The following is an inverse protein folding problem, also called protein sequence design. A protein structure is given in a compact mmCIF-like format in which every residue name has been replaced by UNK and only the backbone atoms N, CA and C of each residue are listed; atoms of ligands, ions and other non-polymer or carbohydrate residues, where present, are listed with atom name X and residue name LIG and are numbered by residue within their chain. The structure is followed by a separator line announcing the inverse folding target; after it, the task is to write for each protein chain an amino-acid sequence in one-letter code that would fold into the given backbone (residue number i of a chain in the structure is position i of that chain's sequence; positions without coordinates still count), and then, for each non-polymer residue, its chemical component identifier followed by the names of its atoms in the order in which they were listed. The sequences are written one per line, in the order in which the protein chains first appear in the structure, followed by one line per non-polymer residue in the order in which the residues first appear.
data_IF_543253374008
#
_entry.id   IF_543253374008
#
_cell.length_a   1.000
_cell.length_b   1.000
_cell.length_c   1.000
_cell.angle_alpha   90.00
_cell.angle_beta   90.00
_cell.angle_gamma   90.00
#
_symmetry.space_group_name_H-M   'P 1'
#
loop_
_entity.id
_entity.type
_entity.pdbx_description
1 polymer ?
#
# COMPACT_ATOMS: atom_id res chain seq x y z
N UNK A 1 18.61 -25.26 -19.25
CA UNK A 1 18.79 -23.71 -18.36
C UNK A 1 18.15 -22.63 -19.22
N UNK A 2 17.46 -22.60 -20.86
CA UNK A 2 17.67 -21.79 -21.35
C UNK A 2 16.04 -21.39 -21.21
N UNK A 3 15.22 -21.61 -20.76
CA UNK A 3 13.62 -21.82 -21.06
C UNK A 3 13.20 -21.46 -19.62
N UNK A 4 13.63 -21.47 -18.24
CA UNK A 4 13.21 -21.13 -17.02
C UNK A 4 13.19 -19.52 -16.58
N UNK A 5 14.08 -19.34 -16.71
CA UNK A 5 14.85 -17.69 -16.21
C UNK A 5 13.92 -16.96 -17.29
N UNK A 6 13.53 -17.11 -18.51
CA UNK A 6 12.26 -15.73 -18.90
C UNK A 6 10.98 -16.44 -18.54
N UNK A 7 10.60 -17.33 -18.04
CA UNK A 7 9.30 -17.56 -17.35
C UNK A 7 9.39 -16.71 -16.08
N UNK A 8 10.72 -17.35 -15.43
CA UNK A 8 10.52 -16.85 -14.00
C UNK A 8 10.57 -15.08 -13.92
N UNK A 9 11.48 -14.82 -15.16
CA UNK A 9 10.99 -13.07 -15.25
C UNK A 9 10.29 -12.75 -14.97
N UNK A 10 9.33 -13.35 -16.10
CA UNK A 10 8.30 -12.75 -16.67
C UNK A 10 6.91 -13.07 -15.59
N UNK A 11 7.16 -14.15 -14.49
CA UNK A 11 6.06 -14.47 -13.45
C UNK A 11 6.70 -13.93 -11.55
N UNK A 12 7.83 -14.73 -11.81
CA UNK A 12 7.90 -14.42 -10.09
C UNK A 12 9.04 -12.97 -9.74
N UNK A 13 9.86 -12.84 -11.02
CA UNK A 13 10.59 -11.44 -10.87
C UNK A 13 10.10 -10.64 -11.65
N UNK A 14 8.56 -10.33 -11.79
CA UNK A 14 7.97 -9.44 -12.33
C UNK A 14 7.71 -8.28 -11.37
N UNK A 15 8.47 -7.12 -11.42
CA UNK A 15 7.61 -5.55 -10.57
C UNK A 15 6.61 -5.28 -10.27
N UNK A 16 6.02 -5.69 -11.65
CA UNK A 16 4.60 -4.87 -11.46
C UNK A 16 3.75 -5.89 -10.59
N UNK A 17 3.92 -7.27 -10.97
CA UNK A 17 3.00 -8.17 -10.60
C UNK A 17 3.34 -8.09 -8.65
N UNK A 18 4.96 -7.97 -7.93
CA UNK A 18 4.80 -7.89 -7.09
C UNK A 18 4.55 -6.18 -6.29
N UNK A 19 4.47 -5.59 -7.11
CA UNK A 19 3.88 -4.04 -6.49
C UNK A 19 1.98 -4.18 -6.19
N UNK A 20 1.41 -4.85 -7.62
CA UNK A 20 -0.08 -4.63 -6.74
C UNK A 20 -0.46 -6.19 -5.68
N UNK A 21 -0.01 -6.93 -5.87
CA UNK A 21 0.11 -8.35 -4.87
C UNK A 21 0.70 -7.52 -3.45
N UNK A 22 1.68 -6.83 -3.10
CA UNK A 22 2.47 -6.02 -2.02
C UNK A 22 1.23 -4.81 -1.77
N UNK A 23 0.98 -4.27 -2.65
CA UNK A 23 -0.35 -3.30 -1.94
C UNK A 23 -1.71 -3.76 -1.93
N UNK A 24 -2.09 -5.02 -2.53
CA UNK A 24 -3.01 -5.29 -1.77
C UNK A 24 -3.07 -6.23 -0.51
N UNK A 25 -1.84 -6.39 0.03
CA UNK A 25 -1.30 -6.81 1.15
C UNK A 25 -1.17 -5.85 2.54
N UNK A 26 -0.61 -4.48 2.27
CA UNK A 26 -0.49 -3.80 2.40
C UNK A 26 -1.38 -2.75 3.13
N UNK A 27 -2.80 -3.11 1.99
CA UNK A 27 -3.86 -2.19 2.46
C UNK A 27 -4.82 -3.19 3.12
N UNK A 28 -4.68 -4.20 3.01
CA UNK A 28 -5.53 -5.26 3.89
C UNK A 28 -4.73 -5.33 5.50
N UNK A 29 -3.33 -4.95 6.16
CA UNK A 29 -2.88 -5.16 6.84
C UNK A 29 -3.36 -3.90 7.71
N UNK A 30 -3.80 -3.00 7.48
CA UNK A 30 -4.05 -1.46 7.59
C UNK A 30 -5.39 -1.71 8.31
N UNK A 31 -6.27 -2.93 8.02
CA UNK A 31 -7.70 -3.37 8.20
C UNK A 31 -7.12 -4.52 10.00
N UNK A 32 -7.30 -4.10 10.97
CA UNK A 32 -6.98 -4.98 11.71
C UNK A 32 -7.71 -6.29 12.05
N UNK A 33 -9.35 -6.41 11.31
CA UNK A 33 -9.57 -7.73 11.29
C UNK A 33 -8.71 -8.92 10.48
N UNK A 34 -8.54 -8.50 9.82
CA UNK A 34 -7.55 -9.25 8.61
C UNK A 34 -6.12 -9.67 9.16
N UNK A 35 -5.68 -9.29 10.07
CA UNK A 35 -4.30 -9.45 10.67
C UNK A 35 -4.13 -11.04 10.56
N UNK A 36 -4.40 -12.17 10.90
CA UNK A 36 -4.42 -13.19 11.37
C UNK A 36 -4.54 -14.03 9.54
N UNK A 37 -4.66 -13.43 8.45
CA UNK A 37 -4.80 -14.07 7.07
C UNK A 37 -3.24 -12.95 6.45
N UNK A 38 -3.47 -11.62 6.87
CA UNK A 38 -2.61 -10.90 6.55
C UNK A 38 -0.82 -11.30 6.95
N UNK A 39 -0.76 -11.75 8.45
CA UNK A 39 0.59 -11.79 8.39
C UNK A 39 1.44 -12.87 7.64
N UNK A 40 0.83 -14.08 7.28
CA UNK A 40 1.93 -14.75 6.44
C UNK A 40 2.08 -14.00 4.96
N UNK A 41 1.02 -13.47 4.54
CA UNK A 41 1.55 -13.18 3.31
C UNK A 41 2.30 -11.90 3.38
N UNK A 42 2.33 -11.42 4.52
CA UNK A 42 3.47 -10.04 4.65
C UNK A 42 4.77 -10.81 4.63
N UNK A 43 5.20 -11.79 5.26
CA UNK A 43 6.09 -12.37 5.63
C UNK A 43 7.16 -12.75 3.96
N UNK A 44 6.06 -13.77 3.25
CA UNK A 44 6.18 -14.36 2.32
C UNK A 44 6.52 -13.02 1.07
N UNK A 45 5.83 -11.88 0.67
CA UNK A 45 5.99 -10.71 0.11
C UNK A 45 7.24 -9.98 0.59
N UNK A 46 7.50 -10.14 1.84
CA UNK A 46 9.22 -9.75 2.00
C UNK A 46 10.23 -10.15 1.90
N UNK A 47 9.65 -11.48 2.15
CA UNK A 47 11.35 -12.24 1.37
C UNK A 47 11.22 -12.44 0.12
N UNK A 48 10.07 -12.40 -1.10
CA UNK A 48 9.83 -12.22 -2.78
C UNK A 48 10.34 -10.95 -2.74
N UNK A 49 10.00 -10.00 -2.53
CA UNK A 49 10.53 -8.36 -2.31
C UNK A 49 11.78 -8.28 -2.29
N UNK A 50 12.80 -9.42 -1.59
CA UNK A 50 14.16 -9.23 -1.07
C UNK A 50 14.81 -9.71 -1.95
N UNK A 51 14.37 -10.64 -2.58
CA UNK A 51 15.01 -11.49 -3.94
C UNK A 51 14.54 -10.66 -5.40
N UNK A 52 13.74 -9.81 -5.18
CA UNK A 52 13.79 -9.15 -6.51
C UNK A 52 14.67 -7.68 -5.95
N UNK A 53 15.05 -7.32 -5.14
CA UNK A 53 16.09 -6.41 -4.65
C UNK A 53 17.35 -6.97 -5.05
N UNK A 54 17.60 -7.88 -4.63
CA UNK A 54 18.96 -8.87 -5.09
C UNK A 54 19.39 -8.85 -6.85
N UNK A 55 17.31 -9.41 -7.28
CA UNK A 55 17.92 -9.49 -8.77
C UNK A 55 18.30 -7.89 -9.64
N UNK A 56 17.59 -6.79 -8.92
CA UNK A 56 17.13 -5.46 -9.63
C UNK A 56 19.01 -4.74 -9.12
N UNK A 57 19.43 -5.17 -8.07
CA UNK A 57 21.01 -4.34 -8.08
C UNK A 57 22.13 -5.08 -8.48
N UNK A 58 22.29 -6.59 -8.58
CA UNK A 58 23.34 -7.21 -9.02
C UNK A 58 23.01 -7.51 -10.41
N UNK A 59 22.08 -7.61 -10.86
CA UNK A 59 21.28 -8.11 -12.79
C UNK A 59 21.84 -7.19 -12.95
N UNK A 60 20.10 -6.70 -13.47
CA UNK A 60 19.41 -5.89 -14.21
C UNK A 60 20.52 -4.11 -14.15
N UNK A 61 20.39 -3.63 -12.73
CA UNK A 61 21.23 -2.61 -12.21
C UNK A 61 20.32 -1.02 -12.89
N UNK A 62 19.32 -1.79 -12.78
CA UNK A 62 18.29 -0.13 -13.22
C UNK A 62 18.11 0.69 -12.05
N UNK A 63 18.23 0.52 -11.11
CA UNK A 63 18.01 1.16 -10.22
C UNK A 63 19.35 2.30 -10.24
N UNK A 64 19.90 2.03 -10.48
CA UNK A 64 21.37 2.60 -10.82
C UNK A 64 21.44 4.14 -11.70
N UNK A 65 20.68 3.20 -13.38
CA UNK A 65 20.47 4.22 -14.48
C UNK A 65 19.55 5.11 -14.14
N UNK A 66 18.64 5.08 -13.06
CA UNK A 66 17.76 6.34 -12.81
C UNK A 66 17.84 7.78 -12.47
N UNK A 67 17.17 8.74 -12.91
CA UNK A 67 17.67 9.97 -13.04
C UNK A 67 17.11 9.97 -10.99
N UNK A 68 18.07 10.78 -10.86
CA UNK A 68 18.37 10.91 -8.71
C UNK A 68 18.45 9.42 -8.13
N UNK A 69 19.29 8.75 -8.83
CA UNK A 69 19.19 7.40 -8.03
C UNK A 69 20.23 7.87 -6.94
N UNK A 70 21.12 8.25 -6.87
CA UNK A 70 21.92 8.90 -6.18
C UNK A 70 21.35 9.74 -4.66
N UNK A 71 20.53 10.45 -4.74
CA UNK A 71 19.35 10.94 -3.47
C UNK A 71 18.57 9.76 -2.94
N UNK A 72 18.06 8.77 -3.59
CA UNK A 72 17.88 7.40 -3.10
C UNK A 72 19.20 6.59 -2.29
N UNK A 73 19.92 6.10 -3.02
CA UNK A 73 21.11 5.83 -2.04
C UNK A 73 21.99 6.45 -1.16
N UNK A 74 21.94 7.81 -1.07
CA UNK A 74 22.31 8.86 0.21
C UNK A 74 20.96 8.52 1.50
N UNK A 75 19.76 8.21 0.79
CA UNK A 75 18.69 7.99 1.90
C UNK A 75 19.26 6.81 2.83
N UNK A 76 18.91 5.47 2.02
CA UNK A 76 19.88 4.37 2.46
C UNK A 76 21.16 4.43 3.32
N UNK A 77 22.14 5.09 2.93
CA UNK A 77 23.58 5.24 3.66
C UNK A 77 22.86 6.31 4.68
N UNK A 78 21.96 6.57 4.78
CA UNK A 78 21.24 7.72 5.98
C UNK A 78 21.06 6.71 7.20
N UNK A 79 20.17 6.12 6.39
CA UNK A 79 19.34 4.89 7.54
C UNK A 79 20.20 4.20 8.18
N UNK A 80 21.13 3.48 7.39
CA UNK A 80 22.64 2.64 7.69
C UNK A 80 23.03 3.36 8.75
N UNK A 81 23.66 4.24 8.64
CA UNK A 81 24.30 5.23 9.99
C UNK A 81 23.39 5.33 10.95
N UNK A 82 21.93 5.44 11.11
CA UNK A 82 20.92 5.81 11.92
C UNK A 82 20.69 4.11 12.56
N UNK A 83 20.88 2.73 12.19
CA UNK A 83 21.34 1.48 12.60
C UNK A 83 22.21 1.48 13.22
N UNK A 84 23.32 1.96 12.89
CA UNK A 84 25.01 1.74 13.27
C UNK A 84 24.98 2.44 14.85
N UNK A 85 24.18 3.60 14.98
CA UNK A 85 24.06 4.22 16.11
C UNK A 85 23.25 3.95 17.18
N UNK A 86 21.93 3.46 16.95
CA UNK A 86 20.97 3.25 17.61
C UNK A 86 20.90 1.45 17.78
N UNK A 87 21.87 0.73 17.67
CA UNK A 87 21.82 -0.84 17.66
C UNK A 87 21.54 -1.00 18.98
N UNK A 88 22.05 -0.64 19.90
CA UNK A 88 21.88 -1.20 21.39
C UNK A 88 20.30 -1.00 21.89
N UNK A 89 19.44 -0.38 21.29
CA UNK A 89 18.12 -0.07 21.66
C UNK A 89 17.02 -0.96 20.55
N UNK A 90 17.28 -0.83 19.50
CA UNK A 90 16.83 -0.97 18.04
C UNK A 90 17.22 -2.18 17.15
N UNK A 91 18.18 -2.59 16.93
CA UNK A 91 19.05 -2.82 16.40
C UNK A 91 18.03 -3.99 15.22
N UNK A 92 17.17 -4.60 15.96
CA UNK A 92 16.46 -6.05 14.91
C UNK A 92 15.11 -5.49 14.23
N UNK A 93 14.87 -4.61 15.02
CA UNK A 93 13.05 -4.17 14.30
C UNK A 93 14.19 -3.17 13.09
N UNK A 94 14.88 -2.23 13.09
CA UNK A 94 15.47 -1.30 12.44
C UNK A 94 15.99 -2.30 10.89
N UNK A 95 16.43 -3.02 10.99
CA UNK A 95 16.87 -3.95 10.42
C UNK A 95 16.09 -4.59 8.98
N UNK A 96 14.53 -5.18 10.09
CA UNK A 96 13.24 -4.97 8.79
C UNK A 96 12.76 -4.07 8.41
N UNK A 97 12.59 -2.62 8.58
CA UNK A 97 12.27 -1.11 8.53
C UNK A 97 13.40 -1.06 7.61
N UNK A 98 14.83 -1.12 7.27
CA UNK A 98 15.82 -1.38 6.48
C UNK A 98 15.09 -1.81 4.82
N UNK A 99 15.25 -3.06 5.31
CA UNK A 99 14.51 -4.22 4.09
C UNK A 99 13.41 -3.91 3.05
N UNK A 100 12.16 -3.07 3.93
CA UNK A 100 11.05 -2.64 3.67
C UNK A 100 11.32 -1.56 2.86
N UNK A 101 12.32 -0.26 3.38
CA UNK A 101 12.42 0.58 2.82
C UNK A 101 13.63 0.39 1.71
N UNK A 102 14.28 -1.05 1.53
CA UNK A 102 15.14 -1.24 -0.26
C UNK A 102 14.26 -1.67 -1.06
N UNK A 103 12.76 -2.73 -0.45
CA UNK A 103 11.83 -2.98 -1.44
C UNK A 103 10.71 -1.77 -1.97
N UNK A 104 10.87 -0.78 -1.27
CA UNK A 104 9.94 0.62 -1.89
C UNK A 104 10.46 1.29 -2.65
N UNK A 105 12.19 1.65 -2.64
CA UNK A 105 12.72 2.25 -3.18
C UNK A 105 13.60 1.29 -4.33
N UNK A 106 13.75 0.25 -4.05
CA UNK A 106 14.46 -0.76 -5.59
C UNK A 106 13.48 -1.13 -6.33
N UNK A 107 12.21 -1.78 -6.18
CA UNK A 107 11.25 -2.44 -6.19
C UNK A 107 10.00 -1.81 -6.57
N UNK A 108 9.59 -0.58 -6.18
CA UNK A 108 8.33 0.04 -6.07
C UNK A 108 8.67 0.93 -7.03
N UNK A 109 9.64 2.07 -6.45
CA UNK A 109 10.37 3.36 -6.93
C UNK A 109 10.42 3.72 -8.33
N UNK A 110 11.28 2.28 -8.69
CA UNK A 110 12.00 2.54 -10.29
C UNK A 110 10.95 2.21 -11.21
N UNK A 111 10.90 3.12 -12.55
CA UNK A 111 10.13 2.97 -13.54
C UNK A 111 11.36 2.09 -14.90
N UNK A 112 10.46 1.11 -15.43
CA UNK A 112 10.78 0.00 -16.18
C UNK A 112 10.85 0.92 -17.60
N UNK A 113 12.50 1.31 -17.80
CA UNK A 113 13.11 2.02 -19.20
C UNK A 113 12.44 1.28 -20.42
N UNK A 114 12.08 -0.15 -20.44
CA UNK A 114 11.87 -0.65 -21.36
C UNK A 114 10.63 -0.83 -21.74
N UNK A 115 9.65 -0.03 -20.99
CA UNK A 115 9.01 0.32 -21.81
C UNK A 115 8.02 1.45 -21.96
N UNK A 116 6.90 1.41 -22.94
CA UNK A 116 6.51 2.59 -23.53
C UNK A 116 5.81 3.79 -22.87
N UNK A 117 5.84 4.69 -22.93
CA UNK A 117 4.77 5.48 -22.02
C UNK A 117 3.41 5.58 -21.71
N UNK A 118 2.68 4.76 -22.63
CA UNK A 118 1.50 4.60 -22.76
C UNK A 118 1.15 3.27 -22.04
N UNK A 119 2.23 2.31 -22.08
CA UNK A 119 2.27 1.20 -21.26
C UNK A 119 2.41 1.59 -19.88
N UNK A 120 3.10 2.54 -19.53
CA UNK A 120 3.54 2.99 -17.92
C UNK A 120 2.34 3.54 -17.41
N UNK A 121 1.33 4.53 -18.76
CA UNK A 121 0.26 5.11 -18.18
C UNK A 121 -0.69 4.15 -17.64
N UNK A 122 -1.24 3.20 -18.62
CA UNK A 122 -2.16 1.89 -18.29
C UNK A 122 -1.74 1.32 -17.13
N UNK A 123 -0.74 1.09 -16.86
CA UNK A 123 -0.27 -0.02 -15.34
C UNK A 123 -0.21 0.70 -14.05
N UNK A 124 -0.12 2.64 -14.22
CA UNK A 124 -0.31 3.06 -13.53
C UNK A 124 -2.08 3.66 -12.85
N UNK A 125 -2.30 3.54 -13.87
CA UNK A 125 -4.15 3.43 -13.81
C UNK A 125 -4.32 2.54 -13.14
N UNK A 126 -3.79 1.03 -13.52
CA UNK A 126 -4.48 -0.35 -13.24
C UNK A 126 -3.97 -0.63 -11.69
N UNK A 127 -2.81 0.03 -11.35
CA UNK A 127 -2.41 0.14 -9.88
C UNK A 127 -3.30 1.24 -9.09
N UNK A 128 -3.73 2.26 -9.68
CA UNK A 128 -4.52 2.96 -8.81
C UNK A 128 -5.96 2.57 -8.53
N UNK A 129 -6.45 1.61 -9.37
CA UNK A 129 -7.99 1.10 -9.55
C UNK A 129 -7.68 0.14 -8.72
N UNK A 130 -6.74 -0.74 -8.53
CA UNK A 130 -6.56 -1.96 -7.61
C UNK A 130 -6.32 -0.78 -5.87
N UNK A 131 -6.04 0.11 -5.97
CA UNK A 131 -6.43 1.13 -4.56
C UNK A 131 -7.50 1.61 -4.36
N UNK A 132 -8.04 2.01 -5.39
CA UNK A 132 -9.51 2.74 -5.44
C UNK A 132 -10.64 1.65 -4.94
N UNK A 133 -10.51 0.49 -5.17
CA UNK A 133 -11.55 -0.37 -5.39
C UNK A 133 -11.34 -1.30 -3.68
N UNK A 134 -10.39 -1.47 -3.59
CA UNK A 134 -10.28 -1.87 -1.95
C UNK A 134 -10.55 -1.01 -0.91
N UNK A 135 -10.42 0.55 -1.06
CA UNK A 135 -10.68 1.55 0.20
C UNK A 135 -12.10 1.55 -0.47
N UNK A 136 -13.21 1.59 -1.76
CA UNK A 136 -14.36 2.16 -1.93
C UNK A 136 -14.73 0.64 -1.00
N UNK A 137 -14.29 -0.42 -1.15
CA UNK A 137 -15.19 -1.66 -0.72
C UNK A 137 -14.90 -1.23 0.74
N UNK A 138 -13.82 -1.53 1.24
CA UNK A 138 -13.43 -0.56 2.75
C UNK A 138 -14.78 0.66 3.11
N UNK A 139 -14.53 1.28 2.49
CA UNK A 139 -15.89 2.63 2.82
C UNK A 139 -16.86 2.21 3.04
N UNK A 140 -17.54 1.15 2.12
CA UNK A 140 -18.78 0.39 2.31
C UNK A 140 -18.98 -0.33 3.58
N UNK A 141 -17.85 -0.92 4.01
CA UNK A 141 -18.00 -1.62 4.90
C UNK A 141 -17.78 -0.95 6.43
N UNK A 142 -17.12 0.09 6.41
CA UNK A 142 -17.60 1.49 7.76
C UNK A 142 -18.80 2.11 7.60
N UNK A 143 -19.23 2.36 6.29
CA UNK A 143 -20.76 2.56 6.28
C UNK A 143 -22.01 2.08 7.27
N UNK A 144 -21.46 0.70 6.38
CA UNK A 144 -22.71 -0.85 7.16
C UNK A 144 -22.31 -0.55 8.35
N UNK A 145 -21.04 -0.60 8.77
CA UNK A 145 -20.91 -0.72 10.35
C UNK A 145 -21.78 0.51 11.50
N UNK A 146 -21.91 1.52 10.47
CA UNK A 146 -22.38 2.94 10.85
C UNK A 146 -23.65 2.68 11.58
N UNK A 147 -24.37 2.37 9.62
CA UNK A 147 -25.87 2.18 10.24
C UNK A 147 -26.33 1.18 11.33
N UNK A 148 -25.67 0.16 11.33
CA UNK A 148 -25.87 -0.79 12.17
C UNK A 148 -25.55 -0.90 14.18
N UNK A 149 -24.78 0.50 13.90
CA UNK A 149 -23.80 0.43 15.16
C UNK A 149 -22.76 -0.50 15.55
N UNK A 150 -22.27 -1.15 14.66
CA UNK A 150 -21.71 -2.57 14.86
C UNK A 150 -20.55 -2.13 15.50
N UNK A 151 -19.82 -2.27 16.81
CA UNK A 151 -18.89 -1.82 17.39
C UNK A 151 -17.62 -2.97 17.83
N UNK A 152 -16.57 -3.26 17.83
CA UNK A 152 -15.96 -4.15 18.06
C UNK A 152 -14.38 -3.95 18.95
N UNK A 153 -14.14 -4.71 19.55
CA UNK A 153 -12.25 -5.09 19.77
C UNK A 153 -11.51 -5.53 18.98
N UNK A 154 -10.41 -5.60 18.33
CA UNK A 154 -9.70 -6.73 17.40
C UNK A 154 -8.16 -6.78 17.78
N UNK A 155 -7.15 -7.69 17.66
CA UNK A 155 -5.91 -7.75 18.14
C UNK A 155 -4.82 -6.89 17.14
N UNK A 156 -4.35 -6.15 17.69
CA UNK A 156 -3.68 -5.77 16.40
C UNK A 156 -1.99 -6.94 16.67
N UNK A 157 -1.29 -7.06 15.76
CA UNK A 157 -0.14 -7.60 15.74
C UNK A 157 0.92 -7.14 16.75
N UNK A 158 0.34 -6.43 17.55
CA UNK A 158 1.20 -6.09 18.84
C UNK A 158 0.48 -7.06 20.24
N UNK A 159 0.99 -8.14 21.00
CA UNK A 159 0.60 -8.72 21.72
C UNK A 159 0.06 -7.41 22.84
N UNK A 160 -1.07 -7.89 23.42
CA UNK A 160 -1.98 -7.01 24.91
C UNK A 160 -2.46 -5.70 24.25
N UNK A 161 -2.46 -5.34 22.24
CA UNK A 161 -2.80 -3.99 22.29
C UNK A 161 -4.12 -4.53 21.08
N UNK A 162 -5.44 -3.86 21.67
CA UNK A 162 -6.37 -4.49 20.87
C UNK A 162 -7.11 -2.42 20.62
N UNK A 163 -7.27 -3.02 18.83
CA UNK A 163 -8.04 -1.84 18.10
C UNK A 163 -9.24 -1.61 18.20
N UNK A 164 -9.80 -0.70 17.87
CA UNK A 164 -10.98 -0.48 18.06
C UNK A 164 -11.58 -1.12 16.41
N UNK A 165 -12.70 -1.39 16.18
CA UNK A 165 -13.59 -1.09 14.71
C UNK A 165 -14.82 -1.26 15.30
N UNK A 166 -15.43 -0.50 13.87
CA UNK A 166 -16.50 -0.42 13.57
C UNK A 166 -17.09 1.45 14.25
N UNK A 167 -18.13 1.59 14.97
CA UNK A 167 -18.68 2.64 15.58
C UNK A 167 -18.51 2.36 16.83
N UNK A 168 -17.39 3.04 17.81
CA UNK A 168 -17.43 3.21 19.19
C UNK A 168 -17.39 4.64 19.29
N UNK A 169 -17.57 4.69 20.79
CA UNK A 169 -17.85 5.80 21.33
C UNK A 169 -17.76 7.35 20.40
N UNK A 170 -19.64 6.74 20.11
CA UNK A 170 -19.91 7.95 19.01
C UNK A 170 -19.09 8.52 17.72
N UNK A 171 -18.36 7.87 17.70
CA UNK A 171 -16.80 7.81 16.24
C UNK A 171 -17.12 6.71 15.29
N UNK A 172 -16.84 6.48 14.34
CA UNK A 172 -16.62 5.98 13.20
C UNK A 172 -15.12 5.60 13.41
N UNK A 173 -14.81 4.52 13.59
CA UNK A 173 -13.55 4.05 13.03
C UNK A 173 -13.30 3.49 12.07
N UNK A 174 -14.12 2.59 11.76
CA UNK A 174 -14.94 1.59 10.29
C UNK A 174 -13.70 0.57 10.66
N UNK A 175 -13.36 0.03 9.21
CA UNK A 175 -12.73 -1.20 9.26
C UNK A 175 -10.74 -0.32 9.49
N UNK A 176 -10.63 0.39 9.87
CA UNK A 176 -9.86 0.80 9.78
C UNK A 176 -8.78 0.54 11.61
N UNK A 177 -7.55 0.46 11.09
CA UNK A 177 -6.36 0.66 12.62
C UNK A 177 -6.92 1.85 13.21
N UNK A 178 -7.25 2.94 12.55
CA UNK A 178 -7.66 4.29 13.30
C UNK A 178 -8.55 5.21 12.41
N UNK A 179 -9.16 5.75 12.73
CA UNK A 179 -9.95 6.80 11.87
C UNK A 179 -9.15 7.89 10.89
N UNK A 180 -7.93 8.29 11.34
CA UNK A 180 -6.60 9.49 11.18
C UNK A 180 -6.68 8.48 9.41
N UNK A 181 -6.27 7.07 9.84
CA UNK A 181 -5.62 6.21 8.38
C UNK A 181 -7.14 6.00 7.47
N UNK A 182 -8.01 5.65 7.90
CA UNK A 182 -9.07 5.66 7.02
C UNK A 182 -9.00 7.37 6.49
N UNK A 183 -9.59 8.75 7.04
CA UNK A 183 -9.03 9.64 6.36
C UNK A 183 -7.67 10.11 5.19
N UNK A 184 -6.97 9.31 5.63
CA UNK A 184 -5.83 9.30 4.57
C UNK A 184 -5.91 8.53 3.55
N UNK A 185 -6.40 7.25 3.63
CA UNK A 185 -6.78 6.68 2.78
C UNK A 185 -8.22 6.52 1.46
N UNK A 186 -8.94 7.82 2.19
CA UNK A 186 -10.17 8.50 1.69
C UNK A 186 -9.85 9.31 0.66
N UNK A 187 -8.82 10.05 1.54
CA UNK A 187 -8.17 11.47 0.30
C UNK A 187 -7.16 10.78 -0.65
N UNK A 188 -6.41 9.51 -0.54
CA UNK A 188 -5.27 9.45 -1.35
C UNK A 188 -6.56 8.84 -2.44
N UNK A 189 -7.85 7.73 -1.78
CA UNK A 189 -8.29 7.19 -3.31
C UNK A 189 -9.21 8.42 -4.27
N UNK A 190 -9.41 9.50 -3.32
CA UNK A 190 -9.71 10.87 -4.14
C UNK A 190 -9.04 11.38 -5.53
N UNK A 191 -7.60 11.10 -4.87
CA UNK A 191 -6.56 12.07 -5.29
C UNK A 191 -6.17 10.83 -6.69
N UNK A 192 -5.96 9.45 -6.30
CA UNK A 192 -5.42 8.80 -7.41
C UNK A 192 -6.98 8.53 -8.50
N UNK A 193 -7.90 8.45 -8.27
CA UNK A 193 -9.02 8.84 -9.11
C UNK A 193 -9.07 10.25 -10.05
N UNK A 194 -8.77 11.05 -9.43
CA UNK A 194 -8.15 12.35 -10.31
C UNK A 194 -7.20 12.33 -11.21
N UNK A 195 -5.98 11.61 -10.71
CA UNK A 195 -4.60 11.57 -11.50
C UNK A 195 -5.08 10.40 -12.59
N UNK A 196 -5.52 9.57 -12.18
CA UNK A 196 -6.16 8.18 -13.44
C UNK A 196 -6.75 8.87 -14.50
N UNK A 197 -8.02 10.16 -14.20
CA UNK A 197 -8.42 10.61 -14.87
C UNK A 197 -7.54 11.64 -16.48
N UNK A 198 -6.40 12.28 -15.56
CA UNK A 198 -5.57 13.19 -16.50
C UNK A 198 -4.33 12.55 -17.07
N UNK A 199 -3.93 11.20 -16.84
CA UNK A 199 -3.27 10.75 -17.18
C UNK A 199 -3.43 9.71 -18.22
N UNK A 200 -4.42 9.70 -18.36
CA UNK A 200 -4.94 8.34 -19.33
C UNK A 200 -6.55 9.07 -19.78
N UNK A 201 -6.82 7.86 -21.11
CA UNK A 201 -8.10 7.88 -21.70
C UNK A 201 -8.99 6.95 -21.02
N UNK A 202 -9.80 7.17 -19.88
CA UNK A 202 -10.48 6.25 -18.78
C UNK A 202 -11.56 5.88 -19.62
N UNK A 203 -12.58 4.98 -19.80
CA UNK A 203 -13.75 4.44 -19.82
C UNK A 203 -14.92 4.78 -18.86
N UNK A 204 -16.20 5.21 -20.38
CA UNK A 204 -16.94 6.33 -19.54
C UNK A 204 -17.86 4.70 -18.10
N UNK A 205 -17.05 3.71 -17.54
CA UNK A 205 -17.41 2.68 -16.69
C UNK A 205 -16.73 3.10 -15.64
N UNK A 206 -15.43 2.94 -16.02
CA UNK A 206 -14.49 3.78 -14.64
C UNK A 206 -14.41 5.44 -14.28
N UNK A 207 -15.31 6.14 -15.01
CA UNK A 207 -15.00 7.45 -14.61
C UNK A 207 -16.77 7.32 -13.72
N UNK A 208 -17.49 6.87 -14.07
CA UNK A 208 -18.76 6.66 -13.32
C UNK A 208 -18.47 6.09 -11.90
N UNK A 209 -17.17 4.79 -11.55
CA UNK A 209 -17.39 4.65 -10.95
C UNK A 209 -16.21 5.26 -9.98
N UNK A 210 -15.37 6.29 -10.05
CA UNK A 210 -14.68 7.34 -9.72
C UNK A 210 -15.37 8.34 -9.15
N UNK A 211 -16.78 8.73 -9.88
CA UNK A 211 -17.59 9.93 -9.48
C UNK A 211 -17.94 8.99 -8.18
N UNK A 212 -19.03 7.64 -8.23
CA UNK A 212 -19.57 6.84 -6.98
C UNK A 212 -18.56 7.03 -6.24
N UNK A 213 -16.90 6.93 -5.80
CA UNK A 213 -15.87 6.34 -5.33
C UNK A 213 -15.86 8.06 -4.12
N UNK A 214 -15.87 8.59 -5.25
CA UNK A 214 -15.77 10.60 -4.72
C UNK A 214 -16.73 10.72 -3.63
N UNK A 215 -18.41 10.23 -4.32
CA UNK A 215 -19.52 10.17 -3.12
C UNK A 215 -19.50 9.78 -1.78
N UNK A 216 -18.95 8.53 -1.79
CA UNK A 216 -18.89 7.92 -0.90
C UNK A 216 -17.64 7.75 0.11
N UNK A 217 -16.73 8.42 -0.38
CA UNK A 217 -15.68 8.76 0.30
C UNK A 217 -15.62 10.17 1.16
N UNK A 218 -16.55 11.08 0.73
CA UNK A 218 -16.86 12.05 1.33
C UNK A 218 -17.65 12.16 2.81
N UNK A 219 -18.33 10.80 1.78
CA UNK A 219 -19.51 10.56 3.35
C UNK A 219 -18.69 10.06 4.70
N UNK A 220 -17.81 9.20 4.32
CA UNK A 220 -16.61 8.49 5.25
C UNK A 220 -16.16 10.02 5.74
N UNK A 221 -15.21 10.95 4.89
CA UNK A 221 -14.37 12.15 5.76
C UNK A 221 -14.98 12.84 6.75
N UNK A 222 -15.99 13.02 6.11
CA UNK A 222 -17.34 13.82 7.11
C UNK A 222 -17.98 12.94 8.21
N UNK A 223 -17.56 11.60 8.12
CA UNK A 223 -18.46 10.66 9.53
C UNK A 223 -17.38 10.11 10.34
N UNK A 224 -16.31 10.33 9.87
CA UNK A 224 -14.62 9.97 10.52
C UNK A 224 -14.41 11.10 11.39
N UNK A 225 -15.18 12.70 10.89
CA UNK A 225 -14.59 13.55 11.76
C UNK A 225 -15.22 14.25 13.04
N UNK A 226 -16.81 13.91 12.31
CA UNK A 226 -18.30 14.38 13.44
C UNK A 226 -17.66 13.02 14.92
N UNK A 227 -17.42 13.83 16.03
CA UNK A 227 -18.07 13.17 17.14
C UNK A 227 -19.59 13.30 17.34
N UNK A 228 -20.25 12.74 17.42
CA UNK A 228 -21.48 12.97 17.59
C UNK A 228 -21.68 13.57 19.13
N UNK A 229 -22.24 14.57 19.38
CA UNK A 229 -22.05 15.11 20.95
C UNK A 229 -23.93 14.17 21.93
N UNK A 230 -23.62 14.33 22.74
CA UNK A 230 -24.30 13.51 23.76
C UNK A 230 -25.78 14.13 23.49
#
# INVERSE_FOLDING_TARGET
MNRIVPVLEKSLLSRDAFRVINLIICLLYFMPSTFNVTNIPMKIAFAWGGIIVLYEVFIKKNFFKMRFSWLLIGAMISFILTIIINRENFLIPSIYNFGYLLITLIVIFPADFSQSEEEKKKKMVYFNNVFIIIIFLAALISIYQFIFLISYHVPTGTPGLLARQGFIEHRLFGVYTSPNVGAMFGYTSIILSLISVLISKITKTIRVFYMMNFIVQYFILHFLRLEVPR
#
